data_IF_933185489475
#
_entry.id   IF_933185489475
#
_cell.length_a   1.000
_cell.length_b   1.000
_cell.length_c   1.000
_cell.angle_alpha   90.00
_cell.angle_beta   90.00
_cell.angle_gamma   90.00
#
_symmetry.space_group_name_H-M   'P 1'
#
loop_
_entity.id
_entity.type
_entity.pdbx_description
1 polymer ?
#
# COMPACT_ATOMS: atom_id res chain seq x y z
N UNK A 1 2.88 -3.32 21.21
CA UNK A 1 3.16 -4.75 21.39
C UNK A 1 4.73 -4.86 20.58
N UNK A 2 5.09 -5.59 21.75
CA UNK A 2 6.89 -5.96 20.84
C UNK A 2 6.71 -6.75 19.84
N UNK A 3 7.58 -6.64 19.18
CA UNK A 3 7.44 -7.82 17.97
C UNK A 3 8.69 -8.68 18.17
N UNK A 4 8.45 -10.16 18.29
CA UNK A 4 8.72 -11.21 18.99
C UNK A 4 8.73 -12.13 17.57
N UNK A 5 9.85 -13.53 17.53
CA UNK A 5 9.98 -14.73 17.05
C UNK A 5 10.29 -13.92 15.64
N UNK A 6 10.32 -15.04 14.58
CA UNK A 6 11.04 -14.86 12.63
C UNK A 6 10.10 -13.40 11.89
N UNK A 7 10.98 -13.16 11.15
CA UNK A 7 10.34 -12.39 10.71
C UNK A 7 8.33 -12.57 10.16
N UNK A 8 8.38 -14.27 10.09
CA UNK A 8 7.24 -14.04 9.19
C UNK A 8 5.56 -13.76 10.74
N UNK A 9 6.54 -13.99 11.87
CA UNK A 9 5.41 -14.07 12.97
C UNK A 9 5.49 -12.51 13.37
N UNK A 10 6.07 -11.80 13.24
CA UNK A 10 6.48 -10.40 13.00
C UNK A 10 5.37 -9.56 12.20
N UNK A 11 5.13 -9.82 11.01
CA UNK A 11 4.28 -9.66 9.91
C UNK A 11 3.08 -9.88 10.72
N UNK A 12 2.95 -11.08 10.71
CA UNK A 12 1.63 -11.46 11.37
C UNK A 12 1.00 -10.76 12.66
N UNK A 13 2.17 -10.85 13.68
CA UNK A 13 1.51 -9.75 14.79
C UNK A 13 1.04 -8.14 14.33
N UNK A 14 1.91 -7.27 13.28
CA UNK A 14 1.71 -6.61 12.61
C UNK A 14 0.17 -5.96 12.18
N UNK A 15 -0.20 -7.70 11.13
CA UNK A 15 -1.40 -7.52 10.16
C UNK A 15 -2.40 -7.77 11.45
N UNK A 16 -1.97 -9.01 12.17
CA UNK A 16 -3.78 -8.93 13.31
C UNK A 16 -4.00 -7.63 13.75
N UNK A 17 -3.00 -7.16 14.09
CA UNK A 17 -3.56 -5.49 14.97
C UNK A 17 -4.48 -4.63 13.55
N UNK A 18 -4.46 -4.79 12.34
CA UNK A 18 -5.19 -4.12 12.09
C UNK A 18 -6.34 -4.79 11.44
N UNK A 19 -6.71 -6.22 11.73
CA UNK A 19 -7.63 -7.00 12.31
C UNK A 19 -7.90 -7.89 10.51
N UNK A 20 -6.89 -8.11 10.46
CA UNK A 20 -6.17 -9.17 9.31
C UNK A 20 -6.34 -10.74 9.69
N UNK A 21 -7.23 -11.74 8.95
CA UNK A 21 -7.03 -12.94 9.67
C UNK A 21 -6.53 -13.65 7.95
N UNK A 22 -6.49 -14.90 7.97
CA UNK A 22 -6.60 -15.61 6.70
C UNK A 22 -7.74 -15.80 5.46
N UNK A 23 -8.78 -15.83 5.88
CA UNK A 23 -9.78 -15.89 5.43
C UNK A 23 -10.51 -14.35 5.34
N UNK A 24 -10.01 -13.47 5.52
CA UNK A 24 -10.37 -11.76 5.56
C UNK A 24 -10.90 -11.66 3.83
N UNK A 25 -11.91 -11.82 4.06
CA UNK A 25 -12.78 -10.84 2.64
C UNK A 25 -13.86 -9.70 3.25
N UNK A 26 -13.78 -8.47 2.64
CA UNK A 26 -14.31 -6.92 2.62
C UNK A 26 -14.63 -7.24 1.00
N UNK A 27 -15.96 -6.43 0.97
CA UNK A 27 -16.14 -5.91 -0.31
C UNK A 27 -15.45 -5.13 -0.92
N UNK A 28 -15.23 -5.15 -2.17
CA UNK A 28 -14.46 -4.39 -3.09
C UNK A 28 -15.25 -3.44 -4.20
N UNK A 29 -16.69 -3.28 -4.06
CA UNK A 29 -17.47 -2.62 -4.76
C UNK A 29 -17.32 -0.96 -4.62
N UNK A 30 -17.19 -0.63 -3.67
CA UNK A 30 -16.87 0.43 -3.06
C UNK A 30 -15.27 1.21 -4.07
N UNK A 31 -14.59 0.25 -3.95
CA UNK A 31 -13.51 0.93 -4.63
C UNK A 31 -13.64 0.64 -6.34
N UNK A 32 -13.90 -0.37 -6.94
CA UNK A 32 -14.41 -0.19 -8.17
C UNK A 32 -15.51 0.82 -8.96
N UNK A 33 -16.20 1.48 -7.68
CA UNK A 33 -16.86 2.48 -8.25
C UNK A 33 -16.35 3.77 -8.61
N UNK A 34 -15.11 4.07 -7.34
CA UNK A 34 -14.01 4.83 -7.24
C UNK A 34 -13.62 5.25 -9.02
N UNK A 35 -12.33 3.54 -9.27
CA UNK A 35 -11.49 3.53 -10.07
C UNK A 35 -12.86 4.09 -11.55
N UNK A 36 -13.43 3.55 -11.88
CA UNK A 36 -14.63 3.96 -12.62
C UNK A 36 -14.70 5.25 -12.79
N UNK A 37 -14.91 6.13 -11.73
CA UNK A 37 -14.98 7.34 -11.60
C UNK A 37 -13.90 7.78 -11.98
N UNK A 38 -12.78 7.92 -11.38
CA UNK A 38 -11.80 8.17 -11.73
C UNK A 38 -11.13 7.94 -13.19
N UNK A 39 -11.64 6.46 -13.96
CA UNK A 39 -11.16 6.20 -15.37
C UNK A 39 -9.87 5.62 -15.31
N UNK A 40 -9.85 5.05 -14.20
CA UNK A 40 -8.37 4.31 -13.98
C UNK A 40 -8.99 2.51 -14.10
N UNK A 41 -7.54 2.07 -14.41
CA UNK A 41 -8.09 0.59 -14.54
C UNK A 41 -8.08 -0.30 -13.23
N UNK A 42 -9.52 -0.89 -12.99
CA UNK A 42 -9.35 -2.01 -11.69
C UNK A 42 -9.16 -3.17 -12.13
N UNK A 43 -7.86 -3.65 -11.89
CA UNK A 43 -7.46 -5.03 -12.25
C UNK A 43 -7.97 -5.94 -11.50
N UNK A 44 -8.20 -7.30 -11.89
CA UNK A 44 -8.55 -8.24 -10.66
C UNK A 44 -7.66 -8.39 -9.55
N UNK A 45 -6.16 -7.99 -9.61
CA UNK A 45 -5.35 -7.90 -8.80
C UNK A 45 -5.46 -7.06 -7.65
N UNK A 46 -5.58 -5.59 -8.22
CA UNK A 46 -6.07 -4.53 -7.10
C UNK A 46 -7.44 -4.67 -6.49
N UNK A 47 -8.48 -5.27 -7.36
CA UNK A 47 -9.39 -5.99 -6.35
C UNK A 47 -9.29 -7.12 -5.54
N UNK A 48 -8.45 -8.54 -5.31
CA UNK A 48 -7.92 -9.14 -4.61
C UNK A 48 -7.55 -8.54 -3.45
N UNK A 49 -6.44 -7.32 -3.63
CA UNK A 49 -5.71 -6.58 -2.63
C UNK A 49 -6.54 -6.18 -1.61
N UNK A 50 -7.47 -5.08 -2.29
CA UNK A 50 -8.48 -4.89 -1.67
C UNK A 50 -9.42 -5.56 -0.41
N UNK A 51 -9.58 -6.94 -1.20
CA UNK A 51 -10.93 -7.68 -0.77
C UNK A 51 -10.08 -8.30 0.35
N UNK A 52 -8.68 -8.20 0.75
CA UNK A 52 -7.82 -8.87 1.93
C UNK A 52 -6.97 -7.70 2.70
N UNK A 53 -6.79 -6.33 2.21
CA UNK A 53 -6.50 -5.03 3.10
C UNK A 53 -7.30 -4.08 3.07
N UNK A 54 -8.13 -3.92 2.48
CA UNK A 54 -9.55 -2.85 2.64
C UNK A 54 -9.26 -2.78 3.70
N UNK A 55 -9.54 -1.42 4.49
CA UNK A 55 -9.72 -1.06 6.10
C UNK A 55 -8.92 -1.59 7.07
N UNK A 56 -8.05 -2.47 6.42
CA UNK A 56 -6.81 -2.58 7.75
C UNK A 56 -6.15 -1.26 8.13
N UNK A 57 -6.06 -0.65 9.27
CA UNK A 57 -5.85 0.14 9.67
C UNK A 57 -6.59 1.46 9.60
N UNK A 58 -7.26 1.56 8.95
CA UNK A 58 -8.37 2.90 8.59
C UNK A 58 -8.86 3.21 9.84
N UNK A 59 -8.90 3.01 11.03
CA UNK A 59 -9.41 3.59 12.57
C UNK A 59 -8.50 3.70 13.66
N UNK A 60 -6.91 3.72 12.71
CA UNK A 60 -5.50 4.12 13.77
C UNK A 60 -4.32 4.27 12.83
N UNK A 61 -3.56 4.98 13.77
CA UNK A 61 -1.92 4.61 13.51
C UNK A 61 -1.02 3.81 14.01
N UNK A 62 -0.66 3.51 13.35
CA UNK A 62 0.67 2.40 13.49
C UNK A 62 2.26 3.05 13.80
N UNK A 63 2.28 2.92 14.75
CA UNK A 63 3.87 3.41 15.17
C UNK A 63 5.01 2.65 15.28
N UNK A 64 5.69 2.82 14.45
CA UNK A 64 7.43 1.94 14.70
C UNK A 64 7.93 2.55 15.34
N UNK A 65 8.80 2.06 16.64
CA UNK A 65 9.60 2.52 17.40
C UNK A 65 10.90 1.84 16.85
N UNK A 66 12.02 2.00 16.78
CA UNK A 66 13.13 1.64 16.28
C UNK A 66 13.98 2.60 17.92
N UNK A 67 15.41 1.78 17.56
CA UNK A 67 16.09 2.20 19.27
C UNK A 67 16.36 3.62 19.05
N UNK A 68 16.42 4.79 17.66
CA UNK A 68 16.46 5.77 17.96
C UNK A 68 16.02 6.65 17.35
N UNK A 69 14.63 6.40 16.81
CA UNK A 69 13.43 7.18 16.61
C UNK A 69 11.94 6.46 16.54
N UNK A 70 11.13 7.01 16.64
CA UNK A 70 9.47 6.61 16.71
C UNK A 70 8.57 7.52 15.96
N UNK A 71 8.08 6.59 14.75
CA UNK A 71 7.07 7.56 13.75
C UNK A 71 6.53 6.67 13.10
N UNK A 72 5.18 7.29 12.43
CA UNK A 72 4.22 6.41 11.50
C UNK A 72 4.32 5.24 10.75
N UNK A 73 4.26 4.36 10.78
CA UNK A 73 3.81 3.54 9.97
C UNK A 73 2.86 3.53 8.65
N UNK A 74 3.22 3.84 7.39
CA UNK A 74 2.00 4.44 6.33
C UNK A 74 1.62 3.01 6.04
N UNK A 75 0.03 2.95 5.62
CA UNK A 75 -0.62 2.08 5.11
C UNK A 75 -2.25 2.64 4.86
N UNK A 76 -1.87 3.25 3.87
CA UNK A 76 -2.82 4.06 3.57
C UNK A 76 -3.41 3.56 2.20
N UNK A 77 -4.56 3.05 2.07
CA UNK A 77 -5.34 2.65 0.79
C UNK A 77 -6.05 4.04 0.58
N UNK A 78 -5.67 4.02 -1.07
CA UNK A 78 -6.67 5.69 -1.53
C UNK A 78 -8.08 5.00 -1.40
N UNK A 79 -8.64 3.97 -1.19
CA UNK A 79 -10.57 3.41 -0.89
C UNK A 79 -10.67 4.07 0.59
N UNK A 80 -9.75 3.86 1.19
CA UNK A 80 -10.04 4.28 2.65
C UNK A 80 -9.69 5.44 3.06
N UNK A 81 -9.69 6.63 2.16
CA UNK A 81 -9.58 7.77 2.18
C UNK A 81 -11.01 7.94 1.51
N UNK A 82 -11.07 9.78 2.11
CA UNK A 82 -12.72 10.04 1.76
C UNK A 82 -13.16 10.43 0.15
N UNK A 83 -13.89 10.05 -0.48
CA UNK A 83 -14.61 9.80 -1.82
C UNK A 83 -13.66 10.71 -3.24
N UNK A 84 -13.79 11.69 -2.35
CA UNK A 84 -13.10 13.38 -3.44
C UNK A 84 -11.69 13.38 -3.44
N UNK A 85 -11.15 12.46 -2.36
CA UNK A 85 -9.70 12.82 -2.30
C UNK A 85 -9.10 11.30 -3.37
N UNK A 86 -9.57 10.20 -2.98
CA UNK A 86 -9.43 9.14 -3.75
C UNK A 86 -9.62 9.00 -5.02
N UNK A 87 -10.82 10.20 -5.07
CA UNK A 87 -11.04 10.27 -6.90
C UNK A 87 -9.93 11.23 -7.60
N UNK A 88 -9.58 12.01 -6.90
CA UNK A 88 -8.68 13.37 -7.41
C UNK A 88 -7.46 12.24 -7.14
N UNK A 89 -6.83 11.23 -6.45
CA UNK A 89 -5.51 10.96 -6.61
C UNK A 89 -5.55 9.80 -8.08
N UNK A 90 -7.03 9.35 -7.87
CA UNK A 90 -6.63 7.88 -9.09
C UNK A 90 -6.68 9.12 -10.66
N UNK A 91 -7.79 10.65 -10.98
CA UNK A 91 -7.23 10.99 -11.55
C UNK A 91 -6.28 11.45 -12.21
N UNK A 92 -5.19 11.77 -11.33
CA UNK A 92 -3.46 11.86 -10.73
C UNK A 92 -2.92 10.86 -11.81
N UNK A 93 -3.20 9.59 -11.84
CA UNK A 93 -2.76 8.89 -12.70
C UNK A 93 -2.36 8.68 -14.01
N UNK A 94 -3.50 9.83 -14.52
CA UNK A 94 -3.03 10.37 -15.84
C UNK A 94 -3.01 12.14 -16.17
N UNK A 95 -2.99 12.69 -15.21
CA UNK A 95 -2.63 13.89 -15.56
C UNK A 95 -1.28 14.32 -14.76
N UNK A 96 -0.60 14.66 -15.96
CA UNK A 96 0.69 15.07 -16.00
C UNK A 96 1.04 16.68 -15.97
N UNK A 97 -0.11 17.36 -15.67
CA UNK A 97 -0.17 19.07 -15.24
C UNK A 97 0.09 19.67 -13.95
N UNK A 98 0.15 18.79 -12.64
CA UNK A 98 0.42 19.08 -11.71
C UNK A 98 1.48 18.33 -10.86
N UNK A 99 2.32 19.53 -10.52
CA UNK A 99 3.84 18.68 -9.38
C UNK A 99 3.19 17.09 -8.80
N UNK A 100 2.04 17.02 -8.85
CA UNK A 100 1.39 15.20 -7.88
C UNK A 100 1.14 14.79 -8.75
N UNK A 101 0.67 14.72 -10.11
CA UNK A 101 -0.05 14.52 -11.02
C UNK A 101 1.70 13.40 -11.69
N UNK A 102 2.16 14.78 -12.04
CA UNK A 102 3.45 14.18 -12.99
C UNK A 102 4.49 12.89 -12.23
N UNK A 103 4.78 13.11 -10.43
CA UNK A 103 4.57 11.96 -10.06
C UNK A 103 4.12 11.05 -9.83
N UNK A 104 3.03 10.95 -9.80
CA UNK A 104 1.83 9.77 -9.65
C UNK A 104 2.10 9.06 -11.21
N UNK A 105 2.19 9.92 -12.15
CA UNK A 105 1.97 8.96 -13.49
C UNK A 105 3.65 8.77 -13.54
N UNK A 106 4.50 9.55 -13.47
CA UNK A 106 5.93 9.01 -13.38
C UNK A 106 5.72 7.69 -12.89
N UNK A 107 5.44 7.51 -11.32
CA UNK A 107 5.62 6.38 -10.70
C UNK A 107 4.53 4.74 -11.35
N UNK A 108 3.66 5.68 -11.98
CA UNK A 108 2.82 4.29 -12.50
C UNK A 108 3.37 4.11 -13.95
N UNK A 109 3.95 5.06 -14.74
CA UNK A 109 4.73 4.44 -15.79
C UNK A 109 6.20 3.49 -15.37
N UNK A 110 6.62 4.05 -14.60
CA UNK A 110 7.74 2.83 -13.79
C UNK A 110 7.49 1.83 -13.53
N UNK A 111 6.50 1.73 -12.81
CA UNK A 111 5.24 0.06 -12.37
C UNK A 111 5.20 -0.78 -13.43
N UNK A 112 4.28 -0.05 -14.59
CA UNK A 112 4.28 -0.51 -15.60
C UNK A 112 5.08 -1.34 -16.62
N UNK A 113 6.04 -0.15 -16.53
CA UNK A 113 7.75 -0.62 -17.57
C UNK A 113 8.12 -2.15 -16.87
N UNK A 114 8.39 -1.86 -15.64
CA UNK A 114 8.70 -3.48 -14.96
C UNK A 114 7.85 -4.62 -14.60
N UNK A 115 6.54 -4.39 -14.52
CA UNK A 115 5.49 -5.23 -15.06
C UNK A 115 5.56 -5.90 -16.31
N UNK A 116 5.42 -4.65 -16.95
CA UNK A 116 5.14 -5.54 -18.74
C UNK A 116 3.57 -5.46 -19.14
N UNK A 117 2.76 -5.05 -18.06
CA UNK A 117 1.42 -4.80 -18.28
C UNK A 117 0.82 -3.67 -17.53
N UNK A 118 -0.68 -3.78 -17.40
CA UNK A 118 -1.15 -2.84 -16.91
C UNK A 118 -0.93 -2.71 -15.51
N UNK A 119 -0.83 -1.62 -14.56
CA UNK A 119 -1.43 -1.58 -13.11
C UNK A 119 -2.06 -0.79 -12.88
N UNK A 120 -2.81 -1.23 -11.14
CA UNK A 120 -3.55 -0.07 -10.72
C UNK A 120 -2.96 0.21 -9.75
N UNK A 121 -2.95 1.42 -8.71
CA UNK A 121 -2.41 2.18 -8.30
C UNK A 121 -3.56 1.78 -6.68
N UNK A 122 -2.95 1.10 -5.83
CA UNK A 122 -3.80 0.60 -4.23
C UNK A 122 -3.87 1.51 -3.38
N UNK A 123 -2.41 1.94 -3.13
CA UNK A 123 -2.42 3.29 -1.36
C UNK A 123 -0.96 3.05 -1.62
N UNK A 124 -0.42 3.50 -0.25
CA UNK A 124 1.14 3.94 -0.23
C UNK A 124 0.93 3.42 1.17
N UNK A 125 2.26 2.41 1.23
CA UNK A 125 2.76 1.49 2.33
C UNK A 125 4.52 1.47 2.36
N UNK A 126 4.72 1.77 3.92
CA UNK A 126 6.00 1.86 4.10
C UNK A 126 6.02 2.99 5.49
N UNK A 127 7.51 2.56 5.92
CA UNK A 127 8.22 3.68 6.97
C UNK A 127 8.95 4.68 6.30
N UNK A 128 8.85 5.86 6.85
CA UNK A 128 9.39 7.27 6.69
C UNK A 128 9.29 7.59 5.05
N UNK A 129 9.64 6.83 4.39
CA UNK A 129 9.75 7.04 2.94
C UNK A 129 8.62 5.94 2.17
N UNK A 130 7.52 6.24 2.59
CA UNK A 130 6.45 5.47 1.93
C UNK A 130 6.41 4.95 0.49
N UNK A 131 6.18 3.42 -0.12
CA UNK A 131 6.15 3.77 -1.48
C UNK A 131 4.59 3.36 -2.00
N UNK A 132 4.23 4.17 -3.59
CA UNK A 132 3.22 3.88 -3.77
C UNK A 132 3.14 2.45 -4.26
N UNK A 133 2.03 2.00 -4.39
CA UNK A 133 1.62 0.12 -4.61
C UNK A 133 0.95 0.05 -5.55
N UNK A 134 1.00 -0.75 -6.20
CA UNK A 134 0.61 -0.59 -7.75
C UNK A 134 0.30 -2.44 -8.31
N UNK A 135 -0.76 -2.46 -8.19
CA UNK A 135 -1.22 -4.18 -8.14
C UNK A 135 -1.35 -4.22 -10.03
N UNK A 136 -0.40 -5.34 -10.21
CA UNK A 136 -0.45 -5.28 -12.10
C UNK A 136 -1.54 -6.61 -12.28
N UNK A 137 -1.64 -6.93 -13.77
CA UNK A 137 -2.77 -7.90 -14.06
C UNK A 137 -1.63 -9.33 -13.71
N UNK A 138 -0.32 -9.27 -13.97
CA UNK A 138 0.39 -10.39 -13.62
C UNK A 138 0.12 -10.95 -12.28
N UNK A 139 -0.96 -10.10 -10.92
CA UNK A 139 -0.65 -10.44 -10.00
C UNK A 139 -0.11 -10.12 -8.69
N UNK A 140 1.51 -9.45 -8.76
CA UNK A 140 2.16 -8.93 -8.40
C UNK A 140 2.12 -7.57 -7.82
N UNK A 141 2.56 -7.22 -6.42
CA UNK A 141 2.44 -6.31 -6.50
C UNK A 141 3.89 -5.23 -6.81
N UNK A 142 4.06 -3.83 -7.17
CA UNK A 142 4.90 -3.32 -7.93
C UNK A 142 4.70 -1.83 -6.92
N UNK A 143 6.33 -1.98 -5.73
CA UNK A 143 6.46 -0.42 -5.07
C UNK A 143 7.41 0.61 -5.31
N UNK A 144 6.67 1.19 -5.76
CA UNK A 144 7.47 2.65 -6.49
C UNK A 144 7.70 3.46 -5.07
N UNK A 145 9.24 3.77 -5.00
CA UNK A 145 9.61 4.68 -3.77
C UNK A 145 9.84 5.76 -4.51
N UNK A 146 9.50 7.37 -3.48
CA UNK A 146 9.85 8.51 -4.45
C UNK A 146 11.43 8.83 -4.40
N UNK A 147 12.35 8.17 -3.95
CA UNK A 147 13.52 8.77 -4.27
C UNK A 147 14.33 7.86 -4.57
N UNK A 148 13.79 6.50 -4.83
CA UNK A 148 14.61 5.03 -5.12
C UNK A 148 14.31 5.41 -6.92
N UNK A 149 15.45 4.56 -7.91
CA UNK A 149 14.99 4.55 -9.07
C UNK A 149 14.63 2.95 -9.64
N UNK A 150 14.70 2.05 -8.41
CA UNK A 150 14.70 0.88 -8.66
C UNK A 150 12.88 0.67 -8.35
N UNK A 151 12.06 -0.27 -8.89
CA UNK A 151 10.91 -0.48 -8.55
C UNK A 151 11.10 -1.50 -7.98
N UNK A 152 10.50 -2.18 -6.65
CA UNK A 152 10.13 -3.35 -5.85
C UNK A 152 9.35 -4.17 -6.11
N UNK A 153 9.56 -5.24 -6.45
CA UNK A 153 8.53 -6.46 -6.59
C UNK A 153 8.19 -7.44 -5.71
N UNK A 154 6.54 -7.65 -4.77
CA UNK A 154 6.70 -8.61 -4.07
C UNK A 154 5.31 -9.32 -4.69
N UNK A 155 4.83 -10.66 -4.18
CA UNK A 155 4.00 -11.41 -4.39
C UNK A 155 2.71 -10.96 -3.54
N UNK A 156 2.78 -10.01 -2.35
CA UNK A 156 1.89 -9.90 -1.45
C UNK A 156 2.34 -8.81 -0.56
N UNK A 157 0.95 -8.59 0.33
CA UNK A 157 1.37 -7.44 1.06
C UNK A 157 2.13 -7.99 2.40
N UNK A 158 2.31 -9.23 2.81
CA UNK A 158 2.98 -9.61 3.63
C UNK A 158 4.61 -9.83 3.38
N UNK A 159 4.85 -9.83 2.08
CA UNK A 159 6.05 -9.61 1.39
C UNK A 159 6.72 -8.42 1.99
N UNK A 160 5.77 -7.42 1.43
CA UNK A 160 5.67 -5.85 1.50
C UNK A 160 6.70 -5.48 2.92
N UNK A 161 6.01 -5.91 3.56
CA UNK A 161 5.63 -5.91 5.58
C UNK A 161 6.79 -6.49 5.43
N UNK A 162 7.21 -7.64 5.56
CA UNK A 162 8.35 -8.77 6.03
C UNK A 162 9.78 -7.67 5.37
N UNK A 163 9.59 -6.86 3.44
CA UNK A 163 10.56 -6.44 3.79
C UNK A 163 11.32 -4.82 4.65
N UNK A 164 9.59 -4.33 4.85
CA UNK A 164 9.45 -2.91 5.78
C UNK A 164 10.55 -3.08 7.32
N UNK A 165 9.94 -4.42 7.80
CA UNK A 165 10.22 -4.88 9.25
C UNK A 165 11.31 -5.21 9.26
N UNK A 166 12.62 -5.96 8.33
CA UNK A 166 13.73 -6.14 7.99
C UNK A 166 14.79 -5.02 7.54
N UNK A 167 14.27 -4.12 6.83
CA UNK A 167 14.79 -2.79 6.72
C UNK A 167 15.24 -1.94 8.06
N UNK A 168 13.94 -1.48 8.35
CA UNK A 168 13.77 -0.54 9.71
C UNK A 168 13.96 -1.02 10.91
N UNK A 169 13.39 -2.34 11.46
CA UNK A 169 13.72 -3.29 12.21
C UNK A 169 13.26 -2.59 13.85
N UNK A 170 12.17 -2.32 13.65
CA UNK A 170 11.13 -1.78 14.43
C UNK A 170 11.48 -2.73 15.94
N UNK A 171 11.54 -2.47 16.84
CA UNK A 171 11.69 -3.13 18.39
C UNK A 171 10.28 -3.26 18.94
N UNK A 172 9.19 -2.28 18.52
CA UNK A 172 7.75 -2.27 19.18
C UNK A 172 6.87 -1.60 17.95
N UNK A 173 5.56 -1.63 17.66
CA UNK A 173 4.65 -0.91 17.11
C UNK A 173 3.52 -0.77 18.29
N UNK A 174 3.04 0.21 17.83
CA UNK A 174 2.06 1.50 18.69
C UNK A 174 1.09 1.18 18.00
N UNK A 175 -0.13 0.92 18.23
CA UNK A 175 -1.66 1.38 17.80
C UNK A 175 -2.05 2.31 18.37
N UNK A 176 -2.48 3.56 17.71
CA UNK A 176 -2.92 4.95 18.22
C UNK A 176 -4.43 5.25 17.56
N UNK A 177 -5.31 5.19 18.23
CA UNK A 177 -6.69 5.78 17.73
C UNK A 177 -6.85 6.83 17.84
#
# INVERSE_FOLDING_TARGET
>A
MVLNGSIRERVWQMLSCGGYSRNRKVSSDGCEALYAKAGVPFLPAARRFYERCGGLFSDCEIIFETGSDSREFYFYLYSDMGEDAAVELYKAYYDEGTSVGERICGEALAAKAAAGTEVSPVGIIGYYYPATVYAAENGMLYCVHEYESDVRVFADVEEILAYELQVHRPIRIERRR
#
